data_IF_848134801041
#
_entry.id   IF_848134801041
#
_cell.length_a   1.000
_cell.length_b   1.000
_cell.length_c   1.000
_cell.angle_alpha   90.00
_cell.angle_beta   90.00
_cell.angle_gamma   90.00
#
_symmetry.space_group_name_H-M   'P 1'
#
loop_
_entity.id
_entity.type
_entity.pdbx_description
1 polymer ?
#
# COMPACT_ATOMS: atom_id res chain seq x y z
N UNK A 1 -19.92 13.05 8.90
CA UNK A 1 -19.76 12.25 7.58
C UNK A 1 -18.55 11.16 8.29
N UNK A 2 -19.04 9.19 8.70
CA UNK A 2 -18.19 8.70 9.34
C UNK A 2 -17.00 8.12 7.87
N UNK A 3 -15.89 8.20 7.88
CA UNK A 3 -15.35 7.82 6.86
C UNK A 3 -15.65 6.22 5.97
N UNK A 4 -16.02 6.24 5.12
CA UNK A 4 -16.52 5.34 4.15
C UNK A 4 -14.87 4.51 3.77
N UNK A 5 -14.59 3.39 4.24
CA UNK A 5 -13.41 2.90 3.52
C UNK A 5 -12.22 2.46 4.43
N UNK A 6 -12.41 1.32 4.41
CA UNK A 6 -10.98 0.36 5.53
C UNK A 6 -9.60 1.43 5.04
N UNK A 7 -9.17 2.06 6.33
CA UNK A 7 -7.51 2.73 5.89
C UNK A 7 -7.00 1.81 6.17
N UNK A 8 -5.86 1.99 5.70
CA UNK A 8 -4.59 1.06 6.38
C UNK A 8 -4.03 1.05 7.33
N UNK A 9 -4.40 -0.41 7.72
CA UNK A 9 -4.13 -1.11 9.40
C UNK A 9 -2.85 -1.04 9.64
N UNK A 10 -1.84 -1.77 8.34
CA UNK A 10 -0.55 -1.97 9.24
C UNK A 10 0.41 -1.08 8.66
N UNK A 11 0.86 0.09 9.07
CA UNK A 11 1.70 1.04 8.64
C UNK A 11 2.97 1.00 9.16
N UNK A 12 3.31 -0.39 9.63
CA UNK A 12 4.72 -0.72 9.85
C UNK A 12 4.34 -1.81 9.57
N UNK A 13 5.84 -2.37 8.66
CA UNK A 13 6.42 -3.96 8.28
C UNK A 13 6.34 -5.06 9.33
N UNK A 14 5.43 -5.78 9.14
CA UNK A 14 5.43 -6.87 10.34
C UNK A 14 6.07 -8.13 9.95
N UNK A 15 7.19 -7.94 9.85
CA UNK A 15 8.39 -9.45 8.88
C UNK A 15 8.17 -10.66 9.87
N UNK A 16 7.59 -10.53 11.35
CA UNK A 16 7.29 -11.87 12.07
C UNK A 16 6.37 -12.42 11.39
N UNK A 17 5.45 -12.23 10.35
CA UNK A 17 4.11 -12.92 10.23
C UNK A 17 4.56 -13.65 9.14
N UNK A 18 5.81 -13.48 8.07
CA UNK A 18 6.33 -14.43 7.42
C UNK A 18 7.46 -15.28 8.02
N UNK A 19 7.28 -16.66 7.31
CA UNK A 19 8.30 -18.12 7.16
C UNK A 19 9.36 -16.82 6.54
N UNK A 20 11.02 -17.45 6.66
CA UNK A 20 11.82 -17.62 5.37
C UNK A 20 11.37 -17.85 4.35
N UNK A 21 11.24 -17.71 2.94
CA UNK A 21 11.04 -17.78 1.80
C UNK A 21 9.26 -18.19 1.75
N UNK A 22 8.64 -17.82 2.69
CA UNK A 22 7.24 -17.87 2.21
C UNK A 22 6.52 -16.98 1.14
N UNK A 23 5.90 -17.50 0.41
CA UNK A 23 5.27 -16.51 -1.03
C UNK A 23 4.60 -15.30 -0.37
N UNK A 24 4.85 -14.36 -0.46
CA UNK A 24 4.17 -12.68 -0.50
C UNK A 24 3.63 -12.33 -1.62
N UNK A 25 2.13 -11.61 -1.70
CA UNK A 25 1.88 -10.79 -2.81
C UNK A 25 1.35 -9.50 -2.49
N UNK A 26 1.69 -8.80 -3.41
CA UNK A 26 1.04 -7.82 -3.37
C UNK A 26 0.35 -6.99 -4.52
N UNK A 27 -0.57 -5.73 -3.90
CA UNK A 27 -1.14 -5.01 -4.44
C UNK A 27 -0.93 -3.05 -4.30
N UNK A 28 -1.20 -2.54 -5.47
CA UNK A 28 -0.69 -1.31 -5.18
C UNK A 28 -1.81 -0.49 -6.00
N UNK A 29 -2.15 0.36 -4.98
CA UNK A 29 -3.04 1.59 -5.33
C UNK A 29 -2.37 2.53 -5.88
N UNK A 30 -2.06 3.69 -6.79
CA UNK A 30 -1.87 4.48 -7.79
C UNK A 30 -2.01 6.03 -6.84
N UNK A 31 -1.18 6.89 -7.11
CA UNK A 31 -1.48 8.22 -7.00
C UNK A 31 -0.92 9.00 -8.37
N UNK A 32 -1.59 9.57 -9.40
CA UNK A 32 -0.83 10.14 -11.04
C UNK A 32 0.50 11.94 -10.34
N UNK A 33 1.40 11.69 -11.11
CA UNK A 33 2.31 12.64 -11.04
C UNK A 33 2.11 13.38 -12.36
N UNK A 34 1.56 14.54 -12.53
CA UNK A 34 1.30 15.35 -13.62
C UNK A 34 2.25 16.36 -13.99
N UNK A 35 3.07 16.64 -14.75
CA UNK A 35 4.19 17.32 -15.13
C UNK A 35 3.90 18.72 -15.37
N UNK A 36 4.07 19.78 -14.86
CA UNK A 36 3.77 21.23 -15.65
C UNK A 36 4.62 21.32 -17.21
N UNK A 37 5.96 20.80 -17.36
CA UNK A 37 6.25 20.68 -18.86
C UNK A 37 5.71 20.25 -20.18
N UNK A 38 4.19 19.43 -19.71
CA UNK A 38 3.95 18.70 -20.50
C UNK A 38 4.44 17.42 -20.90
N UNK A 39 5.48 17.10 -19.93
CA UNK A 39 6.00 15.91 -20.28
C UNK A 39 4.77 14.46 -19.31
N UNK A 40 5.16 12.97 -20.22
CA UNK A 40 4.08 12.30 -19.69
C UNK A 40 4.14 12.02 -18.50
N UNK A 41 2.12 11.72 -18.04
CA UNK A 41 1.86 11.40 -16.47
C UNK A 41 2.95 10.32 -15.94
N UNK A 42 3.08 10.27 -14.83
CA UNK A 42 3.74 8.88 -14.16
C UNK A 42 2.81 8.68 -13.31
N UNK A 43 2.75 7.27 -12.66
CA UNK A 43 1.91 6.66 -11.25
C UNK A 43 3.16 6.23 -10.82
N UNK A 44 2.70 6.61 -8.75
CA UNK A 44 3.24 6.01 -7.97
C UNK A 44 2.90 5.40 -7.11
N UNK A 45 3.48 5.29 -6.29
CA UNK A 45 2.62 4.43 -4.72
C UNK A 45 1.81 5.24 -3.91
N UNK A 46 0.71 5.05 -4.18
CA UNK A 46 -0.56 5.65 -3.19
C UNK A 46 -0.98 5.33 -1.92
N UNK A 47 -1.19 3.88 -2.05
CA UNK A 47 -1.54 2.86 -0.80
C UNK A 47 -0.88 1.23 -1.55
N UNK A 48 -0.22 0.64 -0.86
CA UNK A 48 0.48 -0.55 -1.09
C UNK A 48 0.17 -1.69 0.19
N UNK A 49 -0.33 -2.53 -0.11
CA UNK A 49 -1.00 -3.95 0.76
C UNK A 49 0.26 -4.81 0.32
N UNK A 50 1.02 -5.86 1.48
CA UNK A 50 1.46 -7.21 0.88
C UNK A 50 1.05 -8.04 2.18
N UNK A 51 0.77 -8.92 1.54
CA UNK A 51 0.09 -10.33 2.51
C UNK A 51 0.54 -11.69 2.43
N UNK A 52 0.66 -12.45 3.18
CA UNK A 52 0.77 -13.96 3.71
C UNK A 52 0.14 -14.68 2.68
N UNK A 53 0.77 -16.32 2.63
CA UNK A 53 -0.22 -17.43 2.26
C UNK A 53 -0.99 -17.56 3.46
N UNK A 54 -1.52 -17.28 4.36
CA UNK A 54 -2.60 -17.35 5.17
C UNK A 54 -3.63 -15.81 5.26
N UNK A 55 -3.30 -14.94 4.14
CA UNK A 55 -4.01 -13.80 4.40
C UNK A 55 -3.87 -12.86 5.33
N UNK A 56 -2.70 -12.87 6.18
CA UNK A 56 -2.27 -11.87 7.26
C UNK A 56 -1.49 -10.88 6.51
N UNK A 57 -1.87 -9.53 6.57
CA UNK A 57 -1.58 -8.40 5.92
C UNK A 57 0.04 -7.95 6.68
N UNK A 58 1.23 -8.65 6.14
CA UNK A 58 2.58 -7.60 6.63
C UNK A 58 2.93 -6.46 6.62
N UNK A 59 2.03 -5.70 5.83
CA UNK A 59 2.41 -4.29 5.45
C UNK A 59 0.92 -4.11 4.91
N UNK A 60 0.32 -2.64 5.47
CA UNK A 60 -0.83 -1.73 4.71
C UNK A 60 -0.62 -0.52 4.85
N UNK A 61 -0.23 0.32 3.85
CA UNK A 61 -0.10 1.64 4.13
C UNK A 61 0.56 2.20 2.72
N UNK A 62 -0.35 4.01 3.47
CA UNK A 62 -0.36 5.15 2.52
C UNK A 62 1.20 5.67 2.02
N UNK A 63 1.72 5.91 1.16
CA UNK A 63 3.15 6.39 0.59
C UNK A 63 3.09 7.71 0.15
N UNK A 64 3.50 8.68 1.31
CA UNK A 64 3.39 9.78 1.26
C UNK A 64 5.36 10.76 0.63
N UNK A 65 4.55 11.29 -0.90
CA UNK A 65 6.00 12.21 -1.37
C UNK A 65 6.07 13.28 -0.97
N UNK A 66 6.88 13.56 -1.21
CA UNK A 66 7.39 15.48 -1.00
C UNK A 66 6.95 16.34 -1.94
N UNK A 67 6.86 17.39 -1.88
CA UNK A 67 6.30 18.44 -3.15
C UNK A 67 7.67 18.37 -3.82
N UNK A 68 7.48 18.69 -5.44
CA UNK A 68 8.41 18.57 -5.97
C UNK A 68 7.91 19.25 -7.37
N UNK A 69 8.98 20.73 -7.37
CA UNK A 69 8.55 21.96 -8.02
C UNK A 69 8.13 21.60 -9.55
N UNK A 70 7.18 21.62 -10.05
CA UNK A 70 6.34 21.64 -11.29
C UNK A 70 5.82 20.23 -11.69
N UNK A 71 5.45 19.41 -10.44
CA UNK A 71 4.85 18.45 -10.61
C UNK A 71 3.84 18.55 -9.54
N UNK A 72 2.10 18.29 -9.93
CA UNK A 72 1.08 18.11 -9.78
C UNK A 72 1.09 16.62 -8.99
N UNK A 73 0.18 17.13 -8.04
CA UNK A 73 -0.51 15.34 -7.27
C UNK A 73 -1.86 15.35 -7.82
N UNK A 74 -1.96 14.24 -8.54
CA UNK A 74 -3.27 13.96 -9.05
C UNK A 74 -4.35 12.52 -8.53
N UNK A 75 -5.10 12.65 -8.04
CA UNK A 75 -5.73 11.21 -7.19
C UNK A 75 -7.00 10.66 -7.69
N UNK A 76 -6.34 8.98 -7.67
CA UNK A 76 -6.94 8.03 -8.56
C UNK A 76 -8.96 8.43 -8.50
N UNK A 77 -9.64 7.56 -9.26
CA UNK A 77 -11.36 7.92 -8.90
C UNK A 77 -11.15 7.06 -7.33
N UNK A 78 -12.58 7.52 -6.67
CA UNK A 78 -12.34 7.36 -4.84
C UNK A 78 -12.31 6.04 -4.94
N UNK A 79 -12.83 4.76 -5.39
CA UNK A 79 -13.21 3.65 -5.59
C UNK A 79 -11.70 3.24 -5.27
N UNK A 80 -10.42 3.40 -5.09
CA UNK A 80 -8.88 3.14 -5.41
C UNK A 80 -8.74 3.80 -3.69
N UNK A 81 -9.66 4.57 -3.07
CA UNK A 81 -9.11 4.54 -2.16
C UNK A 81 -8.01 5.28 -1.68
N UNK A 82 -7.49 5.91 -1.83
CA UNK A 82 -6.31 6.84 -2.11
C UNK A 82 -6.70 8.53 -2.03
N UNK A 83 -7.30 9.17 -0.63
CA UNK A 83 -7.91 10.56 -1.16
C UNK A 83 -6.39 11.68 -0.66
N UNK A 84 -6.41 12.37 -0.79
CA UNK A 84 -5.59 13.67 -0.56
C UNK A 84 -5.16 13.46 0.82
N UNK A 85 -5.56 13.30 1.45
CA UNK A 85 -5.85 13.50 3.11
C UNK A 85 -4.93 12.02 3.55
N UNK A 86 -5.51 10.97 2.65
CA UNK A 86 -4.68 9.69 3.55
C UNK A 86 -2.69 9.94 2.95
N UNK A 87 -2.50 10.45 1.98
CA UNK A 87 -1.14 10.59 1.93
C UNK A 87 -0.10 11.86 2.63
N UNK A 88 -1.34 12.16 3.93
CA UNK A 88 -0.80 12.87 4.68
C UNK A 88 -0.10 12.07 5.65
N UNK A 89 1.51 12.49 5.89
CA UNK A 89 2.02 11.85 7.02
C UNK A 89 1.65 12.01 8.80
N UNK A 90 1.03 13.32 9.05
CA UNK A 90 -0.21 13.85 10.19
C UNK A 90 -0.98 12.65 10.28
N UNK A 91 -1.97 11.77 9.15
CA UNK A 91 -2.89 11.11 9.22
C UNK A 91 -2.54 9.47 8.67
N UNK A 92 -1.17 9.31 9.12
CA UNK A 92 -0.44 7.79 9.33
C UNK A 92 0.51 7.20 8.16
N UNK A 93 0.36 8.21 6.96
CA UNK A 93 1.50 7.87 5.78
C UNK A 93 2.62 7.74 5.93
N UNK A 94 3.27 7.14 5.40
CA UNK A 94 4.91 6.90 5.70
C UNK A 94 5.77 7.50 4.32
N UNK A 95 7.07 8.15 4.66
CA UNK A 95 7.80 8.80 3.71
C UNK A 95 7.80 7.53 2.66
N UNK A 96 7.75 7.85 1.27
CA UNK A 96 7.52 6.74 0.48
C UNK A 96 8.80 6.05 -0.08
N UNK A 97 9.99 6.88 0.12
CA UNK A 97 11.21 6.18 0.05
C UNK A 97 10.97 5.13 1.14
N UNK A 98 11.03 5.11 2.29
CA UNK A 98 10.85 4.15 3.59
C UNK A 98 10.12 3.11 3.39
N UNK A 99 8.51 3.29 2.49
CA UNK A 99 7.71 2.58 2.32
C UNK A 99 8.69 1.47 1.14
N UNK A 100 8.75 2.06 0.04
CA UNK A 100 9.51 1.20 -1.11
C UNK A 100 10.95 0.18 -0.75
N UNK A 101 11.69 0.79 0.14
CA UNK A 101 12.68 0.02 1.34
C UNK A 101 11.88 -0.92 2.08
N UNK A 102 11.39 -1.23 3.14
CA UNK A 102 10.21 -1.95 3.49
C UNK A 102 9.75 -2.86 2.61
N UNK A 103 9.11 -2.82 1.36
CA UNK A 103 8.72 -3.43 0.54
C UNK A 103 10.31 -4.08 -0.02
N UNK A 104 10.88 -3.96 -0.82
CA UNK A 104 11.65 -4.67 -0.79
C UNK A 104 12.48 -5.49 0.20
N UNK A 105 12.64 -5.17 1.27
CA UNK A 105 12.97 -5.84 2.31
C UNK A 105 12.20 -7.02 2.47
N UNK A 106 11.03 -7.08 2.64
CA UNK A 106 10.15 -7.73 2.72
C UNK A 106 9.71 -8.99 1.54
N UNK A 107 10.13 -8.50 0.86
CA UNK A 107 9.77 -9.63 -0.57
C UNK A 107 10.72 -10.06 -0.93
N UNK A 108 12.23 -9.64 -0.34
CA UNK A 108 13.01 -10.23 -0.89
C UNK A 108 13.62 -11.62 -0.55
N UNK A 109 13.86 -12.81 -1.30
CA UNK A 109 14.54 -13.78 -1.46
C UNK A 109 13.17 -14.91 -1.01
N UNK A 110 11.96 -13.61 -1.47
CA UNK A 110 10.88 -15.31 -1.74
C UNK A 110 9.85 -15.14 -3.38
N UNK A 111 9.04 -16.10 -3.42
CA UNK A 111 7.88 -16.28 -4.69
C UNK A 111 7.49 -14.76 -4.22
N UNK A 112 7.27 -13.46 -5.33
CA UNK A 112 6.13 -12.62 -5.09
C UNK A 112 5.09 -12.57 -6.07
N UNK A 113 3.47 -12.46 -5.67
CA UNK A 113 2.63 -12.51 -6.55
C UNK A 113 2.34 -11.22 -6.88
N UNK A 114 1.55 -10.96 -8.18
CA UNK A 114 1.20 -9.90 -8.27
C UNK A 114 -0.03 -10.37 -9.28
N UNK A 115 -1.22 -9.39 -9.29
CA UNK A 115 -1.76 -9.12 -10.33
C UNK A 115 -1.54 -8.33 -11.28
N UNK A 116 -1.08 -8.34 -12.70
CA UNK A 116 -0.11 -7.32 -13.77
C UNK A 116 0.79 -6.73 -12.80
N UNK A 117 1.97 -7.56 -12.69
CA UNK A 117 3.05 -7.16 -12.20
C UNK A 117 3.99 -5.85 -12.60
N UNK A 118 3.44 -6.25 -14.18
CA UNK A 118 4.19 -5.10 -14.75
C UNK A 118 3.79 -3.67 -14.57
N UNK A 119 2.32 -3.12 -14.14
CA UNK A 119 1.63 -2.28 -13.80
C UNK A 119 2.16 -1.87 -12.67
N UNK A 120 2.20 -2.66 -11.43
CA UNK A 120 2.93 -2.44 -10.02
C UNK A 120 4.40 -2.21 -9.81
N UNK A 121 5.12 -2.46 -10.48
CA UNK A 121 6.76 -2.71 -10.44
C UNK A 121 7.53 -1.06 -11.28
N UNK A 122 6.33 -0.85 -12.28
CA UNK A 122 6.44 0.45 -12.47
C UNK A 122 6.37 1.56 -11.43
N UNK A 123 5.64 1.94 -10.51
CA UNK A 123 4.91 2.50 -9.39
C UNK A 123 5.83 2.89 -9.12
N UNK A 124 7.24 2.16 -8.13
CA UNK A 124 8.31 2.78 -7.27
C UNK A 124 9.05 3.80 -8.09
N UNK A 125 9.32 4.84 -7.09
CA UNK A 125 10.23 6.29 -7.43
C UNK A 125 11.42 6.57 -7.26
N UNK A 126 11.56 5.86 -5.82
CA UNK A 126 12.88 5.79 -5.55
C UNK A 126 13.84 5.25 -5.86
N UNK A 127 14.01 3.69 -6.08
CA UNK A 127 14.48 2.62 -6.59
C UNK A 127 14.24 2.27 -7.46
N UNK A 128 15.48 1.41 -8.33
CA UNK A 128 15.12 0.68 -9.50
C UNK A 128 14.37 -0.91 -9.15
N UNK A 129 13.03 -0.98 -8.75
CA UNK A 129 12.36 -1.70 -8.83
C UNK A 129 12.57 -3.02 -9.37
N UNK A 130 12.19 -2.75 -10.77
CA UNK A 130 12.55 -3.62 -11.61
C UNK A 130 13.91 -4.62 -11.86
N UNK A 131 14.93 -4.09 -11.28
CA UNK A 131 16.36 -4.75 -11.04
C UNK A 131 15.84 -5.13 -10.49
N UNK A 132 15.43 -4.77 -8.62
CA UNK A 132 15.84 -5.54 -7.76
C UNK A 132 14.97 -6.43 -7.25
N UNK A 133 13.67 -7.02 -8.29
CA UNK A 133 12.78 -8.03 -7.78
C UNK A 133 13.38 -9.13 -9.10
N UNK A 134 13.86 -8.44 -10.13
CA UNK A 134 14.66 -9.87 -10.94
C UNK A 134 15.49 -10.00 -10.11
N UNK A 135 16.33 -9.44 -9.78
CA UNK A 135 18.00 -10.08 -8.34
C UNK A 135 17.55 -10.63 -7.62
N UNK A 136 16.11 -10.46 -6.76
CA UNK A 136 16.09 -11.22 -5.38
C UNK A 136 14.90 -12.06 -5.34
N UNK A 137 13.99 -12.09 -6.04
CA UNK A 137 12.82 -12.48 -6.29
C UNK A 137 12.45 -13.20 -7.24
N UNK A 138 11.53 -14.21 -6.92
CA UNK A 138 10.62 -15.16 -8.29
C UNK A 138 9.09 -14.50 -8.60
N UNK A 139 9.42 -13.89 -9.58
CA UNK A 139 8.21 -13.16 -10.29
C UNK A 139 6.80 -14.29 -10.32
N UNK A 140 5.73 -13.96 -10.20
CA UNK A 140 4.59 -14.57 -10.64
C UNK A 140 3.54 -13.31 -10.55
N UNK A 141 2.93 -13.61 -11.98
CA UNK A 141 1.34 -13.23 -12.15
C UNK A 141 0.18 -13.88 -12.39
N UNK A 142 -0.43 -13.50 -11.32
CA UNK A 142 -1.83 -14.26 -11.32
C UNK A 142 -2.51 -13.81 -13.05
N UNK A 143 -2.27 -12.81 -13.64
CA UNK A 143 -2.69 -12.82 -14.97
C UNK A 143 -2.03 -12.81 -15.85
N UNK A 144 -1.03 -13.44 -16.34
CA UNK A 144 -0.72 -14.34 -17.17
C UNK A 144 -0.43 -16.12 -16.59
N UNK A 145 -0.49 -15.81 -15.73
CA UNK A 145 -1.39 -17.53 -14.81
C UNK A 145 -2.22 -18.30 -15.67
N UNK A 146 -3.72 -17.01 -15.22
CA UNK A 146 -4.74 -17.69 -16.61
C UNK A 146 -4.77 -16.60 -17.31
N UNK A 147 -3.79 -16.50 -18.09
CA UNK A 147 -4.28 -15.68 -19.54
C UNK A 147 -5.00 -16.93 -20.63
N UNK A 148 -6.09 -16.33 -20.96
CA UNK A 148 -7.06 -17.06 -22.08
C UNK A 148 -8.10 -17.73 -21.15
N UNK A 149 -8.09 -17.32 -19.63
CA UNK A 149 -9.60 -17.85 -18.89
C UNK A 149 -10.58 -16.53 -20.12
N UNK A 150 -11.58 -17.45 -19.80
CA UNK A 150 -12.71 -16.86 -20.80
C UNK A 150 -12.59 -16.56 -21.88
N UNK A 151 -11.41 -16.66 -22.61
CA UNK A 151 -10.77 -16.15 -24.25
C UNK A 151 -9.82 -15.20 -23.70
N UNK A 152 -10.09 -14.75 -22.51
CA UNK A 152 -9.20 -13.29 -22.25
C UNK A 152 -7.62 -13.70 -22.39
N UNK A 153 -6.93 -12.54 -22.55
CA UNK A 153 -5.76 -12.58 -22.76
C UNK A 153 -4.90 -12.30 -21.58
N UNK A 154 -6.05 -11.09 -20.64
CA UNK A 154 -5.49 -10.36 -19.71
C UNK A 154 -7.18 -10.14 -19.18
N UNK A 155 -6.86 -11.44 -18.35
CA UNK A 155 -8.43 -10.61 -17.23
C UNK A 155 -7.87 -10.20 -16.45
N UNK A 156 -9.37 -9.33 -15.73
CA UNK A 156 -9.11 -8.94 -14.45
C UNK A 156 -8.93 -9.85 -13.41
N UNK A 157 -8.49 -9.01 -12.47
CA UNK A 157 -8.76 -9.84 -10.96
C UNK A 157 -9.86 -10.35 -10.45
N UNK A 158 -11.03 -9.65 -10.72
CA UNK A 158 -12.18 -9.77 -10.33
C UNK A 158 -12.76 -11.12 -11.12
N UNK A 159 -12.41 -11.32 -12.93
CA UNK A 159 -12.54 -12.29 -13.55
C UNK A 159 -12.06 -13.29 -13.06
N UNK A 160 -10.93 -13.41 -12.49
CA UNK A 160 -9.98 -14.70 -12.38
C UNK A 160 -10.99 -15.23 -10.50
N UNK A 161 -10.66 -14.45 -9.95
CA UNK A 161 -11.70 -14.53 -8.64
C UNK A 161 -13.33 -15.32 -8.73
N UNK A 162 -14.19 -14.40 -9.54
CA UNK A 162 -15.04 -15.12 -9.67
C UNK A 162 -15.41 -16.44 -10.31
N UNK A 163 -14.08 -16.59 -11.53
CA UNK A 163 -14.30 -17.84 -12.01
C UNK A 163 -13.40 -19.28 -11.60
N UNK A 164 -12.23 -18.93 -10.64
CA UNK A 164 -11.59 -19.64 -10.12
C UNK A 164 -12.22 -20.06 -9.02
N UNK A 165 -12.34 -18.65 -7.98
CA UNK A 165 -12.39 -18.67 -6.51
C UNK A 165 -14.10 -19.29 -6.57
N UNK A 166 -14.73 -18.56 -6.99
CA UNK A 166 -16.11 -18.86 -6.70
C UNK A 166 -16.37 -17.57 -6.23
N UNK A 167 -15.48 -16.44 -6.18
CA UNK A 167 -15.67 -15.20 -5.18
C UNK A 167 -16.29 -13.82 -5.97
N UNK A 168 -16.78 -13.27 -4.93
CA UNK A 168 -16.97 -11.69 -6.12
C UNK A 168 -16.29 -10.95 -5.30
N UNK A 169 -15.03 -10.40 -5.46
CA UNK A 169 -14.21 -8.89 -4.93
C UNK A 169 -14.72 -7.34 -5.77
N UNK A 170 -13.95 -6.12 -5.12
CA UNK A 170 -14.09 -5.42 -5.43
C UNK A 170 -15.43 -4.66 -5.87
N UNK A 171 -16.00 -4.67 -5.10
CA UNK A 171 -17.86 -4.48 -4.50
C UNK A 171 -17.77 -2.70 -4.96
N UNK A 172 -18.11 -1.83 -3.93
CA UNK A 172 -18.08 -0.66 -4.20
C UNK A 172 -16.46 0.10 -4.30
N UNK A 173 -15.70 -0.61 -3.75
CA UNK A 173 -14.30 0.13 -3.49
C UNK A 173 -13.27 -0.81 -3.62
N UNK A 174 -12.22 -0.51 -3.92
CA UNK A 174 -10.83 -1.59 -4.25
C UNK A 174 -9.97 -1.37 -2.88
N UNK A 175 -9.46 -2.76 -2.49
CA UNK A 175 -8.79 -2.51 -0.88
C UNK A 175 -7.70 -3.23 -1.85
N UNK A 176 -6.71 -2.41 -1.72
CA UNK A 176 -5.10 -3.10 -2.13
C UNK A 176 -4.91 -4.51 -1.30
N UNK A 177 -5.72 -4.49 0.24
CA UNK A 177 -5.63 -5.85 0.94
C UNK A 177 -6.21 -6.82 0.40
N UNK A 178 -7.52 -6.49 0.08
CA UNK A 178 -8.29 -7.51 -0.86
C UNK A 178 -7.68 -8.23 -1.81
N UNK A 179 -6.97 -7.40 -2.82
CA UNK A 179 -6.74 -7.77 -3.56
C UNK A 179 -5.16 -8.52 -3.84
N UNK A 180 -4.47 -8.01 -2.93
CA UNK A 180 -3.28 -8.81 -2.93
C UNK A 180 -3.85 -10.47 -1.67
N UNK A 181 -4.68 -10.50 -1.32
CA UNK A 181 -5.43 -11.83 -0.67
C UNK A 181 -5.80 -12.64 -1.97
N UNK A 182 -6.20 -11.71 -2.83
CA UNK A 182 -6.80 -12.51 -3.66
C UNK A 182 -6.41 -13.31 -4.77
N UNK A 183 -4.97 -12.38 -4.99
CA UNK A 183 -4.03 -12.41 -5.82
C UNK A 183 -3.56 -13.95 -5.18
N UNK A 184 -2.91 -13.89 -4.17
CA UNK A 184 -2.38 -14.86 -3.04
C UNK A 184 -3.27 -16.41 -3.39
N UNK A 185 -4.70 -16.11 -3.24
CA UNK A 185 -5.47 -17.22 -3.09
C UNK A 185 -5.73 -17.95 -4.67
N UNK A 186 -5.40 -17.13 -5.42
CA UNK A 186 -5.23 -17.46 -6.95
C UNK A 186 -4.07 -18.34 -7.35
N UNK A 187 -3.57 -18.02 -6.45
CA UNK A 187 -1.83 -18.41 -6.88
C UNK A 187 -1.59 -19.96 -5.92
N UNK A 188 -2.54 -19.93 -4.70
CA UNK A 188 -2.72 -21.30 -4.15
C UNK A 188 -3.44 -22.29 -4.52
N UNK A 189 -4.28 -22.04 -5.34
CA UNK A 189 -4.99 -23.25 -6.46
C UNK A 189 -3.97 -24.10 -7.02
N UNK A 190 -3.52 -23.84 -7.42
CA UNK A 190 -2.38 -24.51 -8.69
C UNK A 190 -1.21 -24.67 -7.40
N UNK A 191 -0.38 -23.85 -6.32
CA UNK A 191 0.91 -23.85 -5.63
C UNK A 191 0.14 -24.00 -4.01
N UNK A 192 -0.10 -25.30 -3.85
CA UNK A 192 -0.50 -25.13 -2.34
C UNK A 192 0.28 -25.07 -1.19
N UNK A 193 0.35 -24.23 -0.51
CA UNK A 193 1.71 -24.24 0.76
C UNK A 193 0.50 -24.58 2.34
N UNK A 194 1.79 -25.18 2.58
CA UNK A 194 1.19 -26.35 3.63
C UNK A 194 2.56 -25.25 5.22
N UNK A 195 1.95 -24.18 5.27
CA UNK A 195 2.28 -23.22 6.26
C UNK A 195 2.99 -23.87 7.47
N UNK A 196 2.13 -24.51 7.88
CA UNK A 196 1.97 -24.98 9.52
C UNK A 196 3.36 -26.51 9.44
N UNK A 197 3.32 -27.37 8.36
CA UNK A 197 4.42 -27.89 7.83
C UNK A 197 5.62 -27.13 7.66
N UNK A 198 5.93 -26.66 7.07
CA UNK A 198 6.92 -25.64 6.99
C UNK A 198 7.90 -24.98 8.13
N UNK A 199 7.02 -24.30 8.54
CA UNK A 199 7.11 -24.36 10.50
C UNK A 199 7.69 -24.66 10.95
N UNK A 200 7.37 -26.16 10.74
CA UNK A 200 7.80 -26.87 11.72
C UNK A 200 8.81 -27.84 11.08
N UNK A 201 8.98 -27.94 9.98
CA UNK A 201 10.47 -28.41 9.42
C UNK A 201 11.69 -27.49 9.75
N UNK A 202 11.13 -26.06 9.52
CA UNK A 202 12.35 -24.94 10.41
C UNK A 202 12.34 -25.06 11.42
N UNK A 203 11.37 -25.58 12.66
CA UNK A 203 11.72 -25.11 13.68
C UNK A 203 12.61 -26.62 14.15
N UNK A 204 12.66 -27.67 13.76
CA UNK A 204 13.17 -29.22 13.59
C UNK A 204 14.60 -28.98 13.19
N UNK A 205 14.78 -28.36 11.83
CA UNK A 205 16.14 -27.77 11.10
C UNK A 205 17.27 -26.96 12.00
N UNK A 206 16.41 -25.74 12.87
CA UNK A 206 17.31 -24.76 13.62
C UNK A 206 16.81 -23.84 13.08
N UNK A 207 16.50 -23.65 11.60
CA UNK A 207 16.29 -21.97 10.63
C UNK A 207 15.56 -21.39 10.84
N UNK A 208 14.06 -21.92 11.35
CA UNK A 208 13.43 -20.82 12.32
C UNK A 208 14.34 -19.85 12.65
N UNK A 209 13.92 -18.86 12.53
CA UNK A 209 14.22 -17.45 13.57
C UNK A 209 13.25 -16.80 13.02
N UNK A 210 12.38 -16.40 14.79
CA UNK A 210 11.78 -15.08 14.75
C UNK A 210 12.04 -14.09 14.44
N UNK A 211 11.92 -13.15 13.33
CA UNK A 211 12.31 -11.75 13.46
C UNK A 211 11.35 -10.90 13.83
N UNK A 212 12.15 -10.27 14.63
CA UNK A 212 11.40 -9.06 16.32
C UNK A 212 10.76 -8.14 14.72
N UNK A 213 9.95 -7.24 15.08
CA UNK A 213 9.28 -6.26 14.20
C UNK A 213 10.18 -5.54 14.06
N UNK A 214 10.81 -5.42 14.78
CA UNK A 214 11.96 -4.09 14.92
C UNK A 214 12.91 -3.87 14.25
N UNK A 215 13.71 -5.44 13.30
CA UNK A 215 14.50 -5.55 12.87
C UNK A 215 14.52 -4.52 11.23
N UNK A 216 13.51 -4.57 10.90
CA UNK A 216 13.51 -3.48 9.66
C UNK A 216 13.38 -2.32 9.67
N UNK A 217 13.21 -1.71 10.84
CA UNK A 217 12.90 0.04 11.21
C UNK A 217 14.13 0.31 11.17
N UNK A 218 15.30 0.13 11.77
CA UNK A 218 16.44 0.93 11.45
C UNK A 218 18.00 0.22 11.02
N UNK A 219 18.63 -0.33 9.60
CA UNK A 219 19.79 0.30 9.21
C UNK A 219 20.04 1.43 8.78
N UNK A 220 20.72 2.35 10.16
CA UNK A 220 20.76 3.87 9.10
C UNK A 220 21.80 3.56 8.10
N UNK A 221 22.31 4.53 6.63
CA UNK A 221 23.45 3.96 6.29
C UNK A 221 24.85 4.47 7.31
N UNK A 222 25.55 3.57 7.91
CA UNK A 222 26.24 4.37 8.43
C UNK A 222 27.95 5.36 8.07
N UNK A 223 27.55 4.92 6.32
CA UNK A 223 28.42 5.38 5.95
C UNK A 223 27.70 6.15 4.31
N UNK A 224 27.86 7.17 3.94
CA UNK A 224 27.76 7.91 3.03
C UNK A 224 27.15 9.29 3.01
N UNK A 225 27.17 10.85 3.79
CA UNK A 225 27.76 11.74 3.54
C UNK A 225 28.95 12.69 4.37
N UNK A 226 30.31 11.97 3.62
CA UNK A 226 31.30 12.73 3.96
C UNK A 226 31.52 13.64 2.93
N UNK A 227 30.32 14.64 2.68
CA UNK A 227 30.06 15.96 2.20
C UNK A 227 31.59 16.46 2.98
N UNK A 228 31.96 17.20 2.97
CA UNK A 228 33.26 18.11 3.44
C UNK A 228 31.94 19.47 3.63
N UNK A 229 31.41 19.70 4.84
CA UNK A 229 30.70 20.86 4.96
C UNK A 229 32.43 21.75 4.83
N UNK A 230 32.19 22.50 3.98
CA UNK A 230 32.86 23.80 3.33
C UNK A 230 32.38 24.73 4.56
N UNK A 231 32.78 24.80 5.97
CA UNK A 231 33.12 26.26 6.94
C UNK A 231 32.73 27.61 6.56
N UNK A 232 31.82 27.36 5.56
CA UNK A 232 31.70 28.80 5.28
C UNK A 232 30.22 28.88 4.87
N UNK A 233 29.42 28.57 5.06
CA UNK A 233 27.81 29.07 4.84
C UNK A 233 26.86 28.50 6.43
N UNK A 234 27.94 28.93 7.64
CA UNK A 234 26.85 29.14 8.98
C UNK A 234 26.61 30.48 8.68
N UNK A 235 25.26 30.54 8.76
CA UNK A 235 24.01 32.12 9.61
C UNK A 235 24.93 33.70 9.27
N UNK A 236 24.59 33.89 8.02
CA UNK A 236 23.66 35.42 7.75
C UNK A 236 22.28 35.26 7.85
N UNK A 237 22.09 35.29 9.73
CA UNK A 237 21.27 35.87 10.01
C UNK A 237 20.85 37.37 9.67
N UNK A 238 20.12 38.20 9.42
CA UNK A 238 19.42 38.95 8.52
C UNK A 238 20.01 39.82 10.00
N UNK A 239 20.72 41.25 9.08
CA UNK A 239 21.01 42.36 10.50
C UNK A 239 20.20 42.84 9.82
N UNK A 240 19.61 43.43 11.04
CA UNK A 240 18.45 44.06 12.12
C UNK A 240 18.03 45.94 11.90
N UNK A 241 19.83 46.25 11.03
CA UNK A 241 19.25 47.57 10.76
C UNK A 241 19.25 48.21 9.44
N UNK A 242 18.96 47.21 8.58
CA UNK A 242 18.29 47.73 7.11
C UNK A 242 17.24 48.31 7.54
N UNK A 243 16.96 49.58 6.75
CA UNK A 243 15.92 50.14 7.18
C UNK A 243 14.52 49.83 5.94
N UNK A 244 15.03 48.94 4.73
CA UNK A 244 13.81 48.39 4.55
C UNK A 244 12.59 47.28 5.11
N UNK A 245 13.58 46.92 5.60
CA UNK A 245 13.25 45.50 7.04
C UNK A 245 12.27 46.01 7.75
N UNK A 246 12.79 46.83 8.63
CA UNK A 246 11.98 47.78 9.40
C UNK A 246 10.91 47.97 9.02
N UNK A 247 10.51 48.56 7.53
CA UNK A 247 9.43 49.25 6.93
C UNK A 247 8.54 48.04 6.66
N UNK A 248 8.64 47.13 6.39
CA UNK A 248 8.27 45.35 6.29
C UNK A 248 7.67 45.03 7.43
N UNK A 249 8.26 45.31 8.50
CA UNK A 249 7.95 44.68 9.85
C UNK A 249 6.75 45.84 10.11
N UNK A 250 6.77 47.09 10.58
CA UNK A 250 5.58 47.86 10.48
C UNK A 250 4.38 47.73 9.36
N UNK A 251 4.74 47.28 8.19
CA UNK A 251 3.70 47.16 7.34
C UNK A 251 2.36 46.18 7.80
N UNK A 252 3.85 44.62 8.52
CA UNK A 252 2.62 43.54 8.44
C UNK A 252 1.67 43.76 10.12
N UNK A 253 2.62 44.14 10.98
CA UNK A 253 2.09 44.48 12.26
C UNK A 253 0.36 45.35 12.23
N UNK A 254 0.73 46.70 10.73
CA UNK A 254 -0.52 47.38 10.75
C UNK A 254 -1.14 47.21 10.17
N UNK A 255 -1.08 45.88 9.05
CA UNK A 255 -2.22 45.08 8.64
C UNK A 255 -2.63 43.76 9.53
N UNK A 256 -2.05 43.62 10.79
CA UNK A 256 -2.76 42.57 11.75
C UNK A 256 -3.56 43.33 12.90
N UNK A 257 -3.21 44.76 12.74
CA UNK A 257 -3.85 45.86 13.94
C UNK A 257 -5.06 45.53 12.94
N UNK A 258 -5.41 46.51 11.79
CA UNK A 258 -6.33 46.98 11.22
C UNK A 258 -7.12 45.08 10.46
N UNK A 259 -6.92 44.05 10.83
CA UNK A 259 -7.63 42.54 10.92
C UNK A 259 -8.39 42.46 11.87
N UNK A 260 -7.57 42.75 12.92
CA UNK A 260 -8.30 42.76 14.51
C UNK A 260 -9.45 43.40 14.45
N UNK A 261 -9.30 44.83 14.40
CA UNK A 261 -10.18 45.96 14.52
C UNK A 261 -11.72 45.40 13.85
N UNK A 262 -11.67 44.87 12.25
CA UNK A 262 -12.70 44.84 11.61
C UNK A 262 -13.43 43.02 12.14
N UNK A 263 -12.90 42.23 12.89
CA UNK A 263 -13.55 41.22 13.57
C UNK A 263 -14.30 41.37 14.82
N UNK A 264 -14.18 43.06 15.94
CA UNK A 264 -14.52 43.28 16.91
C UNK A 264 -15.92 44.32 16.60
N UNK A 265 -16.06 44.81 15.31
CA UNK A 265 -17.39 45.44 14.47
C UNK A 265 -18.92 44.53 13.84
N UNK A 266 -18.87 43.14 13.80
CA UNK A 266 -19.59 42.32 13.28
C UNK A 266 -20.45 41.37 14.77
N UNK A 267 -20.28 41.79 15.61
CA UNK A 267 -20.58 40.92 16.85
C UNK A 267 -21.66 41.40 17.94
N UNK A 268 -22.06 42.40 17.25
CA UNK A 268 -23.23 43.12 18.39
C UNK A 268 -24.46 43.43 17.40
N UNK A 269 -25.13 42.46 17.34
CA UNK A 269 -27.42 43.14 16.84
C UNK A 269 -27.13 41.12 16.36
N UNK A 270 -27.93 40.63 16.75
CA UNK A 270 -29.47 40.94 17.37
C UNK A 270 -29.88 39.83 18.99
N UNK A 271 -30.79 40.68 20.14
CA UNK A 271 -31.50 40.04 20.62
C UNK A 271 -33.12 40.09 20.20
N UNK A 272 -33.52 38.88 20.60
CA UNK A 272 -34.56 38.39 20.54
C UNK A 272 -35.15 37.44 21.45
N UNK A 273 -35.45 37.98 22.47
CA UNK A 273 -36.73 36.78 23.28
C UNK A 273 -38.03 36.19 22.68
N UNK A 274 -37.94 34.89 23.16
CA UNK A 274 -39.62 34.66 23.19
C UNK A 274 -38.75 32.90 24.11
N UNK A 275 -39.85 33.50 25.18
CA UNK A 275 -40.43 32.46 26.15
C UNK A 275 -41.27 30.89 25.55
N UNK A 276 -40.31 29.81 26.05
CA UNK A 276 -42.22 28.81 26.85
C UNK A 276 -41.88 27.70 27.60
N UNK A 277 -41.79 27.60 28.51
CA UNK A 277 -42.31 26.19 29.74
C UNK A 277 -41.53 25.00 29.30
N UNK A 278 -40.84 24.65 30.17
CA UNK A 278 -41.15 23.26 31.51
C UNK A 278 -41.98 22.03 30.90
N UNK A 279 -41.10 21.05 30.81
CA UNK A 279 -41.60 19.77 31.48
C UNK A 279 -40.69 18.54 31.84
N UNK A 280 -40.61 18.38 33.39
CA UNK A 280 -40.07 17.55 34.04
C UNK A 280 -40.21 15.92 34.09
N UNK A 281 -39.21 15.06 33.89
CA UNK A 281 -39.24 13.95 34.32
C UNK A 281 -37.84 13.05 34.10
N UNK A 282 -36.37 13.07 35.18
CA UNK A 282 -37.17 12.20 36.64
C UNK A 282 -36.71 10.88 36.64
N UNK A 283 -35.23 10.17 36.24
CA UNK A 283 -34.70 9.00 36.82
C UNK A 283 -33.48 9.44 36.94
N UNK A 284 -32.89 8.86 38.54
CA UNK A 284 -31.86 8.92 39.24
C UNK A 284 -31.78 7.73 39.62
N UNK A 285 -30.18 6.58 39.66
CA UNK A 285 -29.40 6.25 40.40
C UNK A 285 -29.82 5.03 39.78
N UNK A 286 -28.85 3.70 39.65
CA UNK A 286 -27.79 3.29 40.98
C UNK A 286 -27.06 3.09 40.35
N UNK A 287 -25.68 3.46 40.98
CA UNK A 287 -24.31 2.89 41.18
C UNK A 287 -24.27 1.33 41.76
N UNK A 288 -23.47 -0.19 40.93
CA UNK A 288 -22.96 -1.07 41.65
C UNK A 288 -21.87 -1.65 41.19
N UNK A 289 -21.47 -1.26 41.83
CA UNK A 289 -19.22 -2.26 41.72
C UNK A 289 -19.45 -3.62 42.49
N UNK A 290 -19.35 -4.34 41.49
CA UNK A 290 -18.96 -6.22 42.23
C UNK A 290 -17.60 -6.30 41.25
N UNK A 291 -16.74 -6.65 42.28
CA UNK A 291 -15.17 -7.44 42.06
C UNK A 291 -15.34 -9.21 41.07
N UNK A 292 -14.03 -8.95 40.29
CA UNK A 292 -13.42 -10.18 40.35
C UNK A 292 -14.30 -11.42 40.84
N UNK A 293 -14.51 -12.37 39.78
CA UNK A 293 -14.02 -14.05 40.01
C UNK A 293 -13.01 -14.53 38.70
N UNK A 294 -12.39 -15.44 39.01
CA UNK A 294 -11.68 -15.80 37.84
C UNK A 294 -12.74 -17.42 37.67
N UNK A 295 -12.87 -16.97 35.81
CA UNK A 295 -13.52 -18.27 35.49
C UNK A 295 -12.48 -18.78 34.45
N UNK A 296 -11.93 -20.00 34.73
CA UNK A 296 -11.52 -20.70 34.16
C UNK A 296 -12.53 -21.61 33.31
N UNK A 297 -12.29 -21.43 31.95
CA UNK A 297 -13.87 -22.33 30.88
C UNK A 297 -12.81 -23.67 30.54
N UNK A 298 -12.92 -24.22 30.79
CA UNK A 298 -12.72 -25.89 30.02
C UNK A 298 -13.68 -25.89 29.01
N UNK A 299 -13.03 -26.93 28.08
CA UNK A 299 -13.50 -27.34 27.14
C UNK A 299 -15.14 -27.79 26.87
N UNK A 300 -15.77 -27.37 26.28
CA UNK A 300 -17.53 -27.98 26.19
C UNK A 300 -17.81 -28.18 24.86
N UNK A 301 -17.48 -29.50 23.67
CA UNK A 301 -17.72 -29.78 22.97
C UNK A 301 -19.40 -29.60 22.89
N UNK A 302 -19.82 -28.63 21.60
CA UNK A 302 -21.00 -28.05 20.76
C UNK A 302 -21.38 -29.22 20.50
N UNK A 303 -22.31 -30.15 20.10
CA UNK A 303 -22.98 -30.76 19.42
C UNK A 303 -24.23 -30.01 18.41
N UNK A 304 -23.83 -29.40 17.99
CA UNK A 304 -25.42 -28.82 16.90
C UNK A 304 -25.81 -29.63 16.03
N UNK A 305 -27.21 -30.78 16.57
CA UNK A 305 -27.75 -31.79 15.66
C UNK A 305 -28.36 -30.87 15.24
N UNK A 306 -28.24 -30.88 13.65
CA UNK A 306 -29.04 -29.73 12.64
C UNK A 306 -29.69 -31.01 11.68
N UNK A 307 -31.47 -30.33 11.78
CA UNK A 307 -32.09 -31.27 11.26
C UNK A 307 -31.98 -31.37 9.67
N UNK A 308 -32.97 -32.66 9.03
CA UNK A 308 -33.22 -32.86 7.61
C UNK A 308 -32.74 -31.46 6.97
N UNK A 309 -32.20 -31.66 5.58
CA UNK A 309 -32.79 -31.18 4.46
C UNK A 309 -31.56 -30.06 3.69
N UNK A 310 -30.58 -30.74 3.14
CA UNK A 310 -29.91 -30.01 1.98
C UNK A 310 -28.84 -31.24 1.77
N UNK A 311 -29.24 -31.95 0.81
CA UNK A 311 -28.44 -32.82 -0.04
C UNK A 311 -27.55 -32.38 -1.11
N UNK A 312 -25.61 -32.31 -0.44
CA UNK A 312 -24.82 -31.69 -1.29
C UNK A 312 -24.63 -33.34 -2.22
N UNK A 313 -24.75 -32.54 -3.54
CA UNK A 313 -24.33 -33.67 -4.51
C UNK A 313 -22.51 -33.25 -4.79
N UNK A 314 -21.85 -34.94 -4.40
CA UNK A 314 -20.50 -34.85 -4.66
C UNK A 314 -20.51 -34.87 -6.30
N UNK A 315 -19.19 -33.42 -6.78
CA UNK A 315 -18.98 -33.59 -8.03
C UNK A 315 -17.51 -33.63 -7.76
N UNK A 316 -17.12 -35.27 -8.25
CA UNK A 316 -15.86 -35.91 -8.47
C UNK A 316 -15.74 -36.20 -10.00
N UNK A 317 -14.31 -35.22 -10.06
CA UNK A 317 -13.86 -35.95 -11.42
C UNK A 317 -13.95 -35.32 -13.07
N UNK A 318 -13.17 -34.12 -13.10
CA UNK A 318 -13.17 -33.82 -14.83
C UNK A 318 -11.22 -34.74 -14.84
N UNK A 319 -11.44 -36.38 -15.41
CA UNK A 319 -9.93 -36.95 -16.24
C UNK A 319 -10.34 -35.67 -17.72
N UNK A 320 -8.84 -35.39 -17.76
CA UNK A 320 -8.91 -35.10 -19.30
C UNK A 320 -8.22 -36.53 -20.09
N UNK A 321 -8.96 -37.54 -20.87
CA UNK A 321 -8.40 -37.89 -21.58
C UNK A 321 -7.04 -37.46 -22.90
N UNK A 322 -6.32 -38.43 -23.35
CA UNK A 322 -5.38 -37.93 -24.28
C UNK A 322 -6.10 -38.59 -25.62
N UNK A 323 -5.83 -37.68 -27.19
CA UNK A 323 -6.86 -38.23 -28.12
C UNK A 323 -4.91 -37.87 -29.36
N UNK A 324 -4.64 -39.62 -28.64
CA UNK A 324 -3.79 -39.86 -30.35
C UNK A 324 -4.56 -40.87 -31.04
N UNK A 325 -4.07 -40.56 -32.43
CA UNK A 325 -4.16 -41.07 -33.66
C UNK A 325 -4.54 -40.29 -34.99
N UNK A 326 -3.32 -40.12 -35.95
CA UNK A 326 -3.04 -41.21 -36.67
C UNK A 326 -3.68 -41.74 -37.89
N UNK A 327 -2.71 -40.80 -39.19
CA UNK A 327 -3.41 -41.13 -40.28
C UNK A 327 -2.90 -40.22 -40.96
N UNK A 328 -1.95 -40.43 -42.55
CA UNK A 328 -1.65 -39.75 -43.06
C UNK A 328 -1.57 -39.33 -44.58
N UNK A 329 -0.70 -38.15 -45.32
CA UNK A 329 -0.64 -37.87 -46.58
C UNK A 329 -1.41 -38.01 -47.70
N UNK A 330 -1.31 -37.30 -48.89
CA UNK A 330 0.08 -36.94 -49.15
C UNK A 330 0.16 -35.39 -49.84
N UNK A 331 1.67 -34.77 -50.11
CA UNK A 331 1.96 -33.67 -50.71
C UNK A 331 1.11 -32.81 -51.75
N UNK A 332 2.28 -31.41 -51.34
CA UNK A 332 2.43 -30.30 -53.17
C UNK A 332 1.59 -29.26 -52.27
N UNK A 333 2.09 -27.63 -51.67
CA UNK A 333 2.34 -27.32 -52.71
C UNK A 333 3.40 -25.92 -51.92
N UNK A 334 4.46 -25.43 -52.95
CA UNK A 334 5.67 -24.21 -52.24
C UNK A 334 4.39 -23.14 -52.49
N UNK A 335 4.84 -22.15 -51.13
CA UNK A 335 4.61 -20.95 -51.13
C UNK A 335 5.60 -20.11 -50.17
N UNK A 336 6.17 -19.18 -50.62
CA UNK A 336 7.10 -18.09 -50.06
C UNK A 336 6.53 -17.06 -49.32
N UNK A 337 6.51 -17.13 -47.69
CA UNK A 337 6.89 -15.86 -46.97
C UNK A 337 7.11 -15.62 -46.11
N UNK A 338 8.00 -14.27 -45.89
CA UNK A 338 8.53 -13.34 -45.29
C UNK A 338 8.42 -13.82 -43.91
N UNK A 339 9.43 -13.76 -43.27
CA UNK A 339 10.18 -14.11 -41.67
C UNK A 339 10.27 -12.20 -41.61
N UNK A 340 9.49 -11.52 -40.75
CA UNK A 340 9.71 -10.58 -39.55
C UNK A 340 10.10 -10.78 -38.68
N UNK A 341 11.34 -10.74 -38.62
CA UNK A 341 11.70 -10.70 -37.19
C UNK A 341 11.59 -9.57 -36.26
N UNK A 342 10.58 -9.38 -35.49
CA UNK A 342 10.74 -7.97 -34.71
C UNK A 342 11.13 -8.17 -33.60
N UNK A 343 12.46 -7.64 -33.68
CA UNK A 343 13.26 -7.58 -32.68
C UNK A 343 12.70 -5.94 -31.57
N UNK A 344 11.78 -6.61 -30.66
CA UNK A 344 11.51 -5.47 -29.36
C UNK A 344 12.72 -5.49 -28.85
N UNK A 345 13.12 -3.78 -28.92
CA UNK A 345 14.25 -2.98 -28.57
C UNK A 345 13.91 -2.63 -26.93
N UNK A 346 14.40 -3.20 -25.81
CA UNK A 346 14.43 -2.64 -24.45
C UNK A 346 14.52 -0.98 -25.01
N UNK A 347 13.67 -0.21 -24.02
CA UNK A 347 13.59 1.39 -23.69
C UNK A 347 13.98 1.31 -22.49
N UNK A 348 15.32 1.64 -22.86
CA UNK A 348 16.06 1.74 -21.48
C UNK A 348 15.66 3.41 -21.03
N UNK A 349 14.88 3.29 -19.86
CA UNK A 349 14.12 4.80 -19.45
C UNK A 349 15.29 5.21 -18.67
N UNK A 350 15.54 6.63 -19.14
CA UNK A 350 16.14 7.90 -18.74
C UNK A 350 15.60 7.79 -17.04
N UNK A 351 16.45 7.91 -15.69
CA UNK A 351 15.55 8.33 -14.39
C UNK A 351 15.00 9.68 -14.71
N UNK A 352 14.24 10.32 -13.54
CA UNK A 352 13.74 11.18 -13.65
C UNK A 352 14.40 12.54 -13.76
N UNK A 353 14.40 13.81 -14.29
CA UNK A 353 15.78 14.53 -14.08
C UNK A 353 16.36 14.66 -12.97
N UNK A 354 17.79 15.18 -12.48
CA UNK A 354 18.50 14.86 -12.02
C UNK A 354 17.78 16.63 -10.89
N UNK A 355 17.35 17.50 -11.65
CA UNK A 355 16.62 18.69 -11.16
C UNK A 355 15.60 18.43 -9.83
N UNK A 356 14.82 17.45 -9.86
CA UNK A 356 13.96 17.37 -8.54
C UNK A 356 14.35 16.77 -7.70
N UNK A 357 15.38 15.96 -7.02
CA UNK A 357 15.63 15.31 -6.20
C UNK A 357 16.25 15.80 -5.18
N UNK A 358 16.92 16.84 -5.00
CA UNK A 358 17.76 17.39 -3.90
C UNK A 358 16.85 18.24 -2.71
N UNK A 359 15.58 18.63 -2.73
CA UNK A 359 14.51 19.13 -1.89
C UNK A 359 13.97 17.92 -1.08
N UNK A 360 13.99 16.67 -1.92
CA UNK A 360 13.12 15.85 -1.57
C UNK A 360 13.86 14.82 0.01
N UNK A 361 15.45 14.63 -0.22
CA UNK A 361 16.82 14.24 0.80
C UNK A 361 16.42 14.95 1.78
N UNK A 362 15.92 16.41 1.95
CA UNK A 362 15.85 16.87 3.41
C UNK A 362 14.81 17.11 3.99
N UNK A 363 13.49 17.20 3.13
CA UNK A 363 12.06 16.67 3.90
C UNK A 363 12.12 15.32 4.44
N UNK A 364 12.81 14.03 3.72
CA UNK A 364 12.67 12.88 3.82
C UNK A 364 13.46 12.60 5.72
N UNK A 365 14.73 13.53 5.60
CA UNK A 365 15.51 13.30 6.98
C UNK A 365 14.46 14.46 8.31
N UNK A 366 14.24 15.42 8.09
CA UNK A 366 13.16 16.02 8.94
C UNK A 366 11.68 14.93 9.24
N UNK A 367 11.33 14.52 8.50
CA UNK A 367 10.38 13.12 8.33
C UNK A 367 10.67 12.05 9.30
N UNK A 368 11.60 11.88 9.17
CA UNK A 368 12.26 10.57 9.90
C UNK A 368 12.80 11.12 11.34
N UNK A 369 13.70 12.38 11.82
CA UNK A 369 13.73 12.93 13.07
C UNK A 369 12.50 12.79 13.30
N UNK A 370 11.34 13.59 12.80
CA UNK A 370 9.98 13.57 13.79
C UNK A 370 9.55 12.40 14.13
N UNK A 371 9.59 11.13 13.51
CA UNK A 371 9.15 9.57 13.22
C UNK A 371 10.01 9.08 15.24
N UNK A 372 11.17 9.45 15.05
CA UNK A 372 11.81 9.35 15.86
C UNK A 372 11.74 9.97 17.39
N UNK A 373 11.30 11.26 16.85
CA UNK A 373 10.64 12.03 18.19
C UNK A 373 9.08 11.56 19.18
N UNK A 374 8.47 11.13 17.69
CA UNK A 374 7.44 10.19 18.64
C UNK A 374 7.61 9.17 19.09
N UNK A 375 8.69 8.45 19.04
CA UNK A 375 8.73 7.12 19.53
C UNK A 375 9.64 7.07 20.94
N UNK A 376 9.71 8.60 21.50
CA UNK A 376 10.19 8.80 22.78
C UNK A 376 9.25 9.62 23.83
N UNK A 377 7.96 9.27 23.67
CA UNK A 377 7.01 9.50 24.29
C UNK A 377 6.13 8.54 23.96
#
# INVERSE_FOLDING_TARGET
>A
MAPLGCRATQIFPRPDLFLPGEPASVDVEDQEMVFDDGSKNQHRIGRIAITNTIGQSGLDTYAAYGNEDGVRKKMPPERFMVAKSDLLIANGAQPARLVEKWVMELLKDRPVIFHDKTSDIKKFYHFDAAKFFKDHCTLIDTQELYSGLDGNKQPSLATCARLILGEEIQGMVHSPVEDSQTAMKLYLVDHPYDRATKLAEMKANGTYRKVGAFSMIYEQPKDTYKGKADKKTAFNTANPNNGSTKKRVRKLKQAQRDKATKFDVESESTHSTDDISTTTAGASATNGGITNNNITVESNTFNLTLGAGVSISNMSNYNFAPNSTGGGHPANHNTTSNGSTQTSTSSDKVPAPKKYRTKVDQYEAECVAANEKAKKI
#
